data_IF_702157530281
#
_entry.id   IF_702157530281
#
_cell.length_a   1.000
_cell.length_b   1.000
_cell.length_c   1.000
_cell.angle_alpha   90.00
_cell.angle_beta   90.00
_cell.angle_gamma   90.00
#
_symmetry.space_group_name_H-M   'P 1'
#
loop_
_entity.id
_entity.type
_entity.pdbx_description
1 polymer ?
#
# COMPACT_ATOMS: atom_id res chain seq x y z
N UNK A 1 26.40 0.25 8.16
CA UNK A 1 25.40 -0.75 8.82
C UNK A 1 23.90 -0.99 9.08
N UNK A 2 23.58 -0.16 8.53
CA UNK A 2 22.17 0.28 8.52
C UNK A 2 20.60 -0.50 7.82
N UNK A 3 21.52 -1.11 6.12
CA UNK A 3 20.30 -1.88 5.68
C UNK A 3 19.19 -3.07 6.05
N UNK A 4 20.02 -4.23 7.12
CA UNK A 4 19.42 -5.26 7.10
C UNK A 4 18.22 -4.72 8.00
N UNK A 5 17.98 -4.13 9.32
CA UNK A 5 16.79 -3.95 10.22
C UNK A 5 15.93 -3.13 9.37
N UNK A 6 15.91 -2.60 8.76
CA UNK A 6 15.16 -1.26 7.83
C UNK A 6 14.33 -2.53 6.47
N UNK A 7 15.20 -3.70 5.76
CA UNK A 7 14.89 -4.45 5.00
C UNK A 7 13.96 -5.71 5.88
N UNK A 8 14.08 -5.90 7.00
CA UNK A 8 13.20 -6.82 8.06
C UNK A 8 11.85 -6.22 8.43
N UNK A 9 12.10 -4.97 9.11
CA UNK A 9 10.84 -4.19 8.44
C UNK A 9 9.77 -4.19 7.13
N UNK A 10 10.49 -3.78 6.30
CA UNK A 10 9.64 -4.13 4.73
C UNK A 10 8.95 -5.14 5.07
N UNK A 11 9.77 -6.28 5.22
CA UNK A 11 9.24 -8.02 4.78
C UNK A 11 8.19 -7.45 6.02
N UNK A 12 7.95 -7.84 7.26
CA UNK A 12 7.44 -7.69 8.12
C UNK A 12 5.70 -6.84 7.54
N UNK A 13 6.15 -5.55 7.14
CA UNK A 13 4.28 -5.31 6.78
C UNK A 13 4.49 -5.67 5.32
N UNK A 14 5.37 -6.03 4.58
CA UNK A 14 4.90 -6.71 3.42
C UNK A 14 3.68 -8.08 3.30
N UNK A 15 4.60 -9.13 4.21
CA UNK A 15 3.71 -10.13 4.77
C UNK A 15 2.31 -9.71 5.57
N UNK A 16 2.11 -8.70 5.92
CA UNK A 16 0.80 -8.27 6.36
C UNK A 16 -0.03 -7.50 5.57
N UNK A 17 0.80 -7.14 4.67
CA UNK A 17 0.11 -6.91 3.42
C UNK A 17 -0.95 -8.78 2.44
N UNK A 18 -0.01 -8.95 2.76
CA UNK A 18 -0.45 -10.20 2.23
C UNK A 18 -1.39 -10.78 2.84
N UNK A 19 -1.30 -10.58 4.85
CA UNK A 19 -2.77 -11.33 5.26
C UNK A 19 -3.50 -10.23 5.11
N UNK A 20 -3.47 -9.39 4.32
CA UNK A 20 -4.95 -8.24 3.85
C UNK A 20 -5.03 -8.82 2.66
N UNK A 21 -4.68 -9.20 1.98
CA UNK A 21 -4.80 -9.91 0.36
C UNK A 21 -5.28 -11.18 0.60
N UNK A 22 -5.20 -11.54 1.82
CA UNK A 22 -5.96 -13.34 2.17
C UNK A 22 -7.34 -13.15 2.41
N UNK A 23 -7.65 -11.77 2.65
CA UNK A 23 -9.20 -11.74 3.13
C UNK A 23 -9.88 -11.24 1.60
N UNK A 24 -9.72 -11.14 1.08
CA UNK A 24 -10.27 -10.98 -0.80
C UNK A 24 -11.20 -12.33 -1.24
N UNK A 25 -11.89 -12.34 -1.27
CA UNK A 25 -12.49 -13.20 -2.21
C UNK A 25 -12.22 -13.25 -3.71
N UNK A 26 -11.85 -14.89 -3.99
CA UNK A 26 -10.80 -14.66 -5.14
C UNK A 26 -11.90 -15.02 -6.40
N UNK A 27 -11.76 -13.95 -7.38
CA UNK A 27 -12.45 -14.19 -8.14
C UNK A 27 -11.75 -14.43 -9.70
N UNK A 28 -12.47 -15.00 -10.90
CA UNK A 28 -11.42 -15.59 -12.28
C UNK A 28 -11.39 -13.97 -12.92
N UNK A 29 -11.47 -13.19 -12.97
CA UNK A 29 -11.06 -11.70 -13.76
C UNK A 29 -10.55 -10.62 -12.66
N UNK A 30 -9.82 -10.89 -11.61
CA UNK A 30 -9.32 -9.71 -10.50
C UNK A 30 -8.06 -10.57 -9.88
N UNK A 31 -7.17 -9.72 -9.43
CA UNK A 31 -6.17 -10.28 -9.14
C UNK A 31 -6.67 -10.14 -7.25
N UNK A 32 -6.39 -11.13 -6.47
CA UNK A 32 -6.04 -11.07 -4.99
C UNK A 32 -4.98 -9.91 -4.49
N UNK A 33 -5.16 -8.90 -3.90
CA UNK A 33 -3.72 -7.60 -3.82
C UNK A 33 -4.44 -7.18 -2.45
N UNK A 34 -3.68 -7.06 -1.89
CA UNK A 34 -3.27 -5.87 -0.20
C UNK A 34 -2.38 -4.97 -0.26
N UNK A 35 -2.84 -4.11 0.75
CA UNK A 35 -2.66 -3.32 1.33
C UNK A 35 -2.11 -2.43 2.46
N UNK A 36 -0.89 -2.08 3.11
CA UNK A 36 -0.80 -1.33 4.17
C UNK A 36 0.27 -0.14 3.95
N UNK A 37 -0.85 1.11 4.72
CA UNK A 37 0.17 2.31 4.65
C UNK A 37 0.32 2.51 5.95
N UNK A 38 2.24 2.69 6.46
CA UNK A 38 2.71 2.86 7.35
C UNK A 38 3.15 4.31 7.83
N UNK A 39 3.00 4.78 8.54
CA UNK A 39 3.77 6.67 8.70
C UNK A 39 4.88 6.39 10.13
N UNK A 40 5.66 6.97 10.22
CA UNK A 40 7.16 6.94 10.89
C UNK A 40 6.46 7.79 12.08
N UNK A 41 6.75 7.50 13.04
CA UNK A 41 6.55 7.93 14.72
C UNK A 41 7.45 7.69 15.12
N UNK A 42 7.60 9.27 16.24
CA UNK A 42 8.63 9.25 17.46
C UNK A 42 8.12 8.74 18.88
N UNK A 43 8.99 7.54 19.15
CA UNK A 43 8.53 6.47 20.13
C UNK A 43 9.11 7.88 21.53
N UNK A 44 8.31 7.47 22.99
CA UNK A 44 8.65 8.04 24.15
C UNK A 44 9.80 8.05 24.81
N UNK A 45 11.08 6.72 23.86
CA UNK A 45 12.20 6.92 24.25
C UNK A 45 12.94 7.61 23.06
N UNK A 46 12.48 8.05 21.83
CA UNK A 46 13.14 9.17 21.07
C UNK A 46 13.07 8.33 20.04
N UNK A 47 12.96 6.86 19.63
CA UNK A 47 13.02 5.98 18.70
C UNK A 47 12.05 6.33 17.53
N UNK A 48 12.40 6.11 16.46
CA UNK A 48 11.50 6.26 15.41
C UNK A 48 11.47 5.17 15.27
N UNK A 49 9.66 4.36 15.34
CA UNK A 49 8.94 3.21 14.31
C UNK A 49 7.93 3.74 13.81
N UNK A 50 7.47 2.50 12.41
CA UNK A 50 6.64 2.37 12.02
C UNK A 50 5.01 2.22 12.55
N UNK A 51 4.36 3.04 12.71
CA UNK A 51 3.06 2.68 12.78
C UNK A 51 2.12 2.55 11.33
N UNK A 52 1.19 1.64 11.64
CA UNK A 52 0.13 1.87 10.90
C UNK A 52 -0.65 2.67 10.57
N UNK A 53 -1.67 3.17 9.32
CA UNK A 53 -2.17 3.98 9.37
C UNK A 53 -3.66 3.76 8.78
N UNK A 54 -3.32 2.79 7.56
CA UNK A 54 -4.49 2.25 7.45
C UNK A 54 -3.94 1.00 6.03
N UNK A 55 -4.69 -0.26 6.44
CA UNK A 55 -4.76 -1.50 5.68
C UNK A 55 -5.70 -1.08 4.33
N UNK A 56 -5.87 -2.11 3.73
CA UNK A 56 -6.91 -2.16 2.30
C UNK A 56 -6.43 -3.71 1.54
N UNK A 57 -7.54 -4.25 1.08
CA UNK A 57 -7.18 -5.17 0.03
C UNK A 57 -8.34 -5.26 -0.94
N UNK A 58 -8.41 -5.89 -2.11
CA UNK A 58 -9.23 -6.19 -3.14
C UNK A 58 -10.48 -6.17 -2.90
N UNK A 59 -11.91 -5.41 -3.04
CA UNK A 59 -13.02 -5.37 -3.22
C UNK A 59 -13.29 -5.48 -1.96
N UNK A 60 -12.81 -4.70 -0.77
CA UNK A 60 -12.73 -4.55 0.26
C UNK A 60 -14.08 -3.97 0.73
N UNK A 61 -14.61 -2.45 -0.10
CA UNK A 61 -15.15 -1.34 -0.37
C UNK A 61 -16.27 -1.79 -1.24
N UNK A 62 -17.33 -1.47 -1.56
CA UNK A 62 -18.41 -1.38 -2.61
C UNK A 62 -17.87 -0.92 -3.86
N UNK A 63 -17.99 -1.09 -4.85
CA UNK A 63 -18.04 -0.92 -6.14
C UNK A 63 -16.39 -1.33 -6.19
N UNK A 64 -15.91 -1.82 -7.73
CA UNK A 64 -14.88 -2.43 -8.36
C UNK A 64 -13.36 -1.85 -7.50
N UNK A 65 -12.82 -2.13 -6.56
CA UNK A 65 -12.25 -1.08 -5.55
C UNK A 65 -10.91 -2.68 -5.45
N UNK A 66 -9.88 -1.69 -5.52
CA UNK A 66 -8.24 -2.01 -4.90
C UNK A 66 -7.94 -2.05 -3.85
N UNK A 67 -6.77 -2.79 -3.63
CA UNK A 67 -6.08 -2.78 -2.33
C UNK A 67 -5.98 -0.73 -1.85
N UNK A 68 -4.84 -0.63 -2.29
CA UNK A 68 -4.43 0.71 -2.64
C UNK A 68 -5.63 1.96 -2.49
N UNK A 69 -6.31 1.95 -3.35
CA UNK A 69 -8.05 2.88 -3.43
C UNK A 69 -8.47 2.49 -1.81
N UNK A 70 -8.51 1.08 -1.43
CA UNK A 70 -9.50 0.95 0.14
C UNK A 70 -8.22 1.21 0.96
N UNK A 71 -6.88 1.21 0.97
CA UNK A 71 -6.41 1.68 2.30
C UNK A 71 -6.34 3.61 1.98
N UNK A 72 -6.40 4.21 1.04
CA UNK A 72 -5.88 5.41 1.23
C UNK A 72 -7.74 5.86 1.80
N UNK A 73 -8.51 5.00 0.62
CA UNK A 73 -9.90 5.91 1.37
C UNK A 73 -10.10 5.89 2.86
N UNK A 74 -9.50 4.86 3.61
CA UNK A 74 -9.52 4.67 4.74
C UNK A 74 -8.88 5.15 6.05
N UNK A 75 -7.30 5.66 5.34
CA UNK A 75 -6.52 6.76 6.03
C UNK A 75 -7.43 7.98 5.81
N UNK A 76 -7.94 8.37 4.57
CA UNK A 76 -8.40 9.89 4.74
C UNK A 76 -9.83 9.73 5.55
N UNK A 77 -10.77 8.99 5.85
CA UNK A 77 -12.20 8.40 6.64
C UNK A 77 -11.24 8.76 8.51
N UNK A 78 -10.05 8.89 8.55
CA UNK A 78 -9.28 8.74 9.83
C UNK A 78 -9.36 10.79 10.24
N UNK A 79 -9.92 11.36 9.59
CA UNK A 79 -9.84 12.62 9.35
C UNK A 79 -10.26 12.67 10.83
N UNK A 80 -10.08 13.78 11.77
CA UNK A 80 -10.71 14.20 12.71
C UNK A 80 -11.14 13.18 14.18
N UNK A 81 -10.53 11.92 13.64
CA UNK A 81 -11.15 10.65 14.91
C UNK A 81 -10.39 10.32 15.96
N UNK A 82 -10.61 10.32 17.32
CA UNK A 82 -10.40 9.96 18.43
C UNK A 82 -8.92 9.17 18.41
N UNK A 83 -9.17 8.13 17.85
CA UNK A 83 -8.21 7.05 17.08
C UNK A 83 -7.10 7.93 16.49
N UNK A 84 -7.29 8.60 15.26
CA UNK A 84 -5.95 8.89 14.65
C UNK A 84 -5.29 10.45 15.70
N UNK A 85 -6.01 10.68 16.75
CA UNK A 85 -5.19 12.14 17.73
C UNK A 85 -4.55 10.86 18.89
N UNK A 86 -4.82 10.05 18.61
CA UNK A 86 -4.73 9.03 20.09
C UNK A 86 -3.47 7.89 19.70
N UNK A 87 -3.33 7.80 18.43
CA UNK A 87 -2.32 7.03 17.57
C UNK A 87 -1.14 8.16 16.94
N UNK A 88 -1.26 9.59 16.23
CA UNK A 88 -0.42 10.38 15.97
C UNK A 88 -0.19 11.35 16.55
N UNK A 89 -0.94 11.82 17.95
CA UNK A 89 -0.92 12.85 18.55
C UNK A 89 -2.18 14.57 17.95
N UNK A 90 -2.40 15.29 18.70
CA UNK A 90 -3.09 16.36 18.18
C UNK A 90 -2.50 17.10 16.97
N UNK A 91 -3.55 17.47 16.07
CA UNK A 91 -3.25 17.87 14.83
C UNK A 91 -2.52 16.94 13.50
N UNK A 92 -2.68 15.97 14.13
CA UNK A 92 -2.88 14.42 13.09
C UNK A 92 -3.75 14.30 11.83
N UNK A 93 -3.74 15.23 10.81
CA UNK A 93 -3.69 15.01 9.82
C UNK A 93 -3.48 14.38 8.75
N UNK A 94 -4.85 13.77 8.63
CA UNK A 94 -4.00 11.70 7.16
C UNK A 94 -3.46 12.70 6.25
N UNK A 95 -3.79 13.64 5.59
CA UNK A 95 -3.00 14.59 4.47
C UNK A 95 -1.29 14.73 4.64
N UNK A 96 -1.13 14.95 5.76
CA UNK A 96 0.26 15.04 6.26
C UNK A 96 0.82 13.85 6.81
N UNK A 97 0.39 12.72 7.52
CA UNK A 97 1.05 11.96 7.53
C UNK A 97 1.31 11.06 6.11
N UNK A 98 0.00 10.97 5.25
CA UNK A 98 0.53 10.29 3.73
C UNK A 98 1.43 10.89 3.48
N UNK A 99 2.05 12.00 3.36
CA UNK A 99 3.23 12.52 2.81
C UNK A 99 4.68 11.90 3.25
N UNK A 100 4.36 11.10 4.58
CA UNK A 100 5.04 10.72 5.08
C UNK A 100 5.31 9.14 5.25
N UNK A 101 4.70 8.81 4.44
CA UNK A 101 3.56 7.42 4.41
C UNK A 101 4.64 6.65 3.27
N UNK A 102 5.07 5.40 3.99
CA UNK A 102 5.39 4.30 3.10
C UNK A 102 3.84 3.47 3.12
N UNK A 103 3.80 2.91 1.92
CA UNK A 103 3.00 1.90 1.05
C UNK A 103 3.68 0.31 0.93
N UNK A 104 3.05 -0.09 1.44
CA UNK A 104 3.33 -1.69 0.94
C UNK A 104 2.06 -2.37 -0.03
N UNK A 105 2.32 -2.74 -1.04
CA UNK A 105 1.42 -3.33 -1.84
C UNK A 105 1.82 -4.72 -2.12
N UNK A 106 1.01 -5.60 -2.41
CA UNK A 106 1.52 -7.02 -2.58
C UNK A 106 1.95 -7.43 -4.61
N UNK A 107 1.32 -6.12 -5.36
CA UNK A 107 1.02 -6.36 -6.67
C UNK A 107 1.22 -4.80 -6.85
N UNK A 108 2.16 -4.38 -8.32
CA UNK A 108 2.58 -3.39 -9.04
C UNK A 108 1.37 -2.81 -9.48
N UNK A 109 0.98 -1.62 -8.50
CA UNK A 109 0.12 -0.16 -8.42
C UNK A 109 -0.56 -0.15 -9.91
N UNK A 110 -1.84 -0.36 -10.26
CA UNK A 110 -2.10 -0.31 -11.59
C UNK A 110 -1.81 1.22 -12.03
N UNK A 111 -1.76 1.46 -13.29
CA UNK A 111 -1.25 2.71 -14.38
C UNK A 111 -2.89 3.05 -14.75
N UNK A 112 -3.67 2.20 -15.12
CA UNK A 112 -4.96 2.13 -16.30
C UNK A 112 -5.89 1.21 -14.95
N UNK A 113 -7.25 2.06 -15.10
CA UNK A 113 -8.72 1.18 -14.88
C UNK A 113 -9.63 1.67 -15.46
N UNK A 114 -10.51 0.58 -15.53
CA UNK A 114 -11.14 0.62 -16.81
C UNK A 114 -12.68 1.31 -15.75
N UNK A 115 -12.43 0.90 -14.18
CA UNK A 115 -13.57 1.59 -13.34
C UNK A 115 -13.57 2.86 -13.21
N UNK A 116 -14.17 3.93 -13.06
CA UNK A 116 -14.18 5.37 -12.93
C UNK A 116 -13.74 6.05 -11.73
N UNK A 117 -12.99 5.03 -10.85
CA UNK A 117 -11.99 5.25 -10.20
C UNK A 117 -10.42 5.73 -10.80
N UNK A 118 -9.62 6.56 -10.03
CA UNK A 118 -8.63 6.94 -10.80
C UNK A 118 -7.69 5.63 -10.73
N UNK A 119 -6.19 5.49 -11.40
CA UNK A 119 -5.11 4.62 -11.55
C UNK A 119 -4.75 4.39 -9.75
N UNK A 120 -4.49 3.43 -9.45
CA UNK A 120 -3.73 3.23 -8.06
C UNK A 120 -2.51 3.67 -8.16
N UNK A 121 -1.54 4.08 -9.21
CA UNK A 121 -0.45 5.20 -9.26
C UNK A 121 -0.62 6.56 -9.12
N UNK A 122 -1.84 6.55 -9.54
CA UNK A 122 -2.28 8.35 -9.88
C UNK A 122 -2.80 8.73 -8.24
N UNK A 123 -3.30 8.03 -7.84
CA UNK A 123 -4.03 7.65 -6.57
C UNK A 123 -2.87 8.13 -5.16
N UNK A 124 -1.68 7.57 -5.57
CA UNK A 124 -0.57 7.74 -4.80
C UNK A 124 0.26 9.08 -4.86
N UNK A 125 -0.07 9.03 -6.00
CA UNK A 125 0.99 9.99 -6.26
C UNK A 125 0.08 11.22 -5.88
N UNK A 126 -0.82 11.59 -6.37
CA UNK A 126 -1.86 12.46 -5.48
C UNK A 126 -1.79 13.00 -4.27
N UNK A 127 -1.65 11.43 -3.28
CA UNK A 127 -1.50 11.32 -1.80
C UNK A 127 -0.29 12.04 -1.49
N UNK A 128 0.83 11.99 -2.00
CA UNK A 128 2.11 12.71 -2.14
C UNK A 128 2.79 11.65 -1.51
N UNK A 129 2.69 10.48 -1.12
CA UNK A 129 3.11 9.50 -0.82
C UNK A 129 5.00 9.10 -0.80
N UNK A 130 5.81 8.92 0.62
CA UNK A 130 6.66 8.98 0.36
C UNK A 130 7.45 7.89 -0.49
N UNK A 131 7.08 6.51 0.10
CA UNK A 131 7.87 5.15 -0.52
C UNK A 131 6.25 4.51 -0.94
N UNK A 132 6.77 3.64 -1.81
CA UNK A 132 5.79 2.31 -2.23
C UNK A 132 6.80 1.31 -2.67
N UNK A 133 6.01 0.46 -1.87
CA UNK A 133 7.36 -0.77 -1.44
C UNK A 133 6.51 -2.24 -2.12
N UNK A 134 6.93 -2.54 -3.26
CA UNK A 134 6.14 -3.43 -4.21
C UNK A 134 6.84 -5.07 -3.80
N UNK A 135 5.77 -5.86 -3.31
CA UNK A 135 6.29 -7.01 -3.85
C UNK A 135 6.33 -8.08 -4.94
N UNK A 136 5.16 -7.70 -5.88
CA UNK A 136 5.67 -8.66 -7.08
C UNK A 136 5.44 -7.56 -8.18
N UNK A 137 5.58 -7.45 -9.45
CA UNK A 137 5.35 -6.75 -10.83
C UNK A 137 4.33 -7.61 -11.30
N UNK A 138 2.94 -6.39 -11.70
CA UNK A 138 2.17 -6.93 -12.36
C UNK A 138 2.53 -7.66 -13.98
N UNK A 139 2.24 -9.08 -13.93
CA UNK A 139 2.21 -10.04 -15.05
C UNK A 139 1.99 -9.61 -16.17
N UNK A 140 3.06 -9.62 -17.35
CA UNK A 140 2.78 -9.37 -18.34
C UNK A 140 1.50 -9.61 -19.45
N UNK A 141 1.17 -11.28 -18.79
CA UNK A 141 -0.44 -11.76 -19.23
C UNK A 141 -1.60 -11.01 -19.33
N UNK A 142 -1.52 -9.56 -18.12
CA UNK A 142 -2.60 -9.59 -17.87
C UNK A 142 -2.91 -7.76 -18.46
N UNK A 143 -2.03 -6.83 -17.82
CA UNK A 143 -1.78 -5.67 -18.04
C UNK A 143 -0.26 -5.17 -18.53
N UNK A 144 -0.29 -4.54 -19.82
CA UNK A 144 1.10 -3.74 -19.31
C UNK A 144 1.00 -2.59 -18.61
N UNK A 145 1.49 -2.51 -17.66
CA UNK A 145 1.65 -1.48 -16.07
C UNK A 145 3.01 -0.64 -16.13
N UNK A 146 2.36 0.53 -16.10
CA UNK A 146 3.68 1.76 -16.25
C UNK A 146 3.10 2.32 -14.58
N UNK A 147 2.78 1.78 -14.12
CA UNK A 147 2.27 2.31 -12.45
C UNK A 147 3.73 2.35 -12.12
N UNK A 148 4.89 1.67 -11.55
CA UNK A 148 6.24 2.20 -11.22
C UNK A 148 6.56 3.23 -11.98
N UNK A 149 6.70 3.58 -13.24
CA UNK A 149 7.52 4.36 -13.86
C UNK A 149 7.01 5.61 -13.59
N UNK A 150 5.14 5.82 -13.03
CA UNK A 150 4.25 7.43 -12.99
C UNK A 150 4.75 7.48 -11.55
N UNK A 151 5.13 6.54 -10.56
CA UNK A 151 5.35 6.41 -8.84
C UNK A 151 7.05 7.60 -8.88
N UNK A 152 8.06 6.75 -9.73
CA UNK A 152 9.53 7.60 -10.00
C UNK A 152 9.12 9.09 -10.33
N UNK A 153 8.67 9.07 -11.57
CA UNK A 153 8.47 10.32 -12.44
C UNK A 153 8.11 11.59 -11.12
N UNK A 154 6.75 11.06 -10.75
CA UNK A 154 6.28 12.31 -9.34
C UNK A 154 7.59 12.23 -8.17
N UNK A 155 8.52 11.47 -8.48
CA UNK A 155 9.36 11.72 -7.23
C UNK A 155 9.54 10.98 -5.59
N UNK A 156 8.32 9.66 -5.77
CA UNK A 156 7.81 8.47 -5.37
C UNK A 156 9.29 7.79 -4.97
N UNK A 157 9.63 6.86 -3.80
CA UNK A 157 10.63 5.99 -3.61
C UNK A 157 10.25 4.75 -4.00
N UNK A 158 10.33 4.05 -4.83
CA UNK A 158 9.86 2.67 -5.31
C UNK A 158 11.32 1.64 -4.99
N UNK A 159 10.59 0.58 -4.08
CA UNK A 159 11.49 -0.19 -3.67
C UNK A 159 10.64 -1.70 -4.04
N UNK A 160 11.32 -2.49 -4.33
CA UNK A 160 10.94 -4.00 -4.61
C UNK A 160 11.57 -4.74 -3.43
N UNK A 161 10.67 -6.19 -3.44
CA UNK A 161 10.97 -6.98 -2.12
C UNK A 161 11.04 -8.15 -2.65
N UNK A 162 11.80 -8.44 -3.61
CA UNK A 162 11.89 -9.62 -4.14
C UNK A 162 11.91 -10.75 -3.51
N UNK A 163 12.41 -10.59 -2.20
CA UNK A 163 12.39 -12.30 -1.47
C UNK A 163 10.57 -12.67 -1.43
N UNK A 164 9.74 -11.89 -1.46
CA UNK A 164 8.12 -12.73 -1.40
C UNK A 164 7.82 -12.49 -2.84
N UNK A 165 8.26 -12.37 -3.73
CA UNK A 165 7.62 -12.17 -5.34
C UNK A 165 7.03 -13.46 -6.01
N UNK A 166 7.59 -14.53 -5.31
CA UNK A 166 6.33 -15.91 -5.38
C UNK A 166 5.50 -16.04 -4.95
N UNK A 167 5.58 -15.53 -3.49
CA UNK A 167 4.34 -15.44 -2.66
C UNK A 167 3.56 -14.52 -2.89
N UNK A 168 3.51 -13.36 -3.29
CA UNK A 168 2.69 -11.88 -3.65
C UNK A 168 2.09 -12.75 -5.06
N UNK A 169 2.93 -13.11 -6.22
CA UNK A 169 2.46 -13.67 -7.26
C UNK A 169 1.40 -14.83 -7.44
N UNK A 170 1.58 -15.77 -6.21
CA UNK A 170 0.96 -16.98 -5.87
C UNK A 170 -0.79 -16.26 -5.08
N UNK A 171 -0.58 -15.42 -4.43
CA UNK A 171 -1.46 -14.92 -3.65
C UNK A 171 -2.31 -13.81 -4.75
N UNK A 172 -1.74 -13.23 -5.81
CA UNK A 172 -2.42 -12.58 -6.40
C UNK A 172 -3.07 -13.04 -7.52
N UNK A 173 -3.13 -14.23 -7.81
CA UNK A 173 -3.53 -15.32 -8.84
C UNK A 173 -4.31 -16.71 -7.79
N UNK A 174 -4.45 -16.11 -6.77
CA UNK A 174 -5.53 -17.14 -5.78
C UNK A 174 -7.01 -17.40 -6.47
N UNK A 175 -7.22 -16.90 -7.21
CA UNK A 175 -8.62 -16.54 -8.21
C UNK A 175 -8.64 -17.32 -9.68
N UNK A 176 -7.52 -17.51 -9.90
CA UNK A 176 -7.05 -17.90 -11.32
C UNK A 176 -6.72 -19.34 -11.63
#
# INVERSE_FOLDING_TARGET
MSERPQREERLRYMRLALEEAAKCEPIPTAFCVGCVITVPTLGTDGTMAQKILATGYSRELTGNTHAEANALAKAHNLAGTEELLQAFGHGAEPSSLLRLADVYTTLEPCSVRLSGLAPCADALVSAGVRNCIIGVKEPADFVQCEGTKKLQDAGINVIWLDDLEAECLTMARRGH
#
